data_IF_342932893078
#
_entry.id   IF_342932893078
#
_cell.length_a   1.000
_cell.length_b   1.000
_cell.length_c   1.000
_cell.angle_alpha   90.00
_cell.angle_beta   90.00
_cell.angle_gamma   90.00
#
_symmetry.space_group_name_H-M   'P 1'
#
loop_
_entity.id
_entity.type
_entity.pdbx_description
1 polymer ?
#
# COMPACT_ATOMS: atom_id res chain seq x y z
N UNK A 1 18.17 7.07 1.37
CA UNK A 1 17.95 6.09 2.11
C UNK A 1 16.75 5.19 1.30
N UNK A 2 16.21 4.28 1.56
CA UNK A 2 14.56 4.03 1.48
C UNK A 2 13.92 4.09 2.38
N UNK A 3 12.62 4.79 3.05
CA UNK A 3 12.56 4.56 4.13
C UNK A 3 11.15 3.91 4.11
N UNK A 4 9.98 3.87 2.73
CA UNK A 4 9.11 2.85 2.72
C UNK A 4 9.45 2.27 1.31
N UNK A 5 9.19 1.06 1.60
CA UNK A 5 8.88 -0.23 0.16
C UNK A 5 7.70 -0.13 0.11
N UNK A 6 7.33 -0.27 -1.00
CA UNK A 6 5.74 -0.72 -1.99
C UNK A 6 6.06 -1.43 -2.90
N UNK A 7 5.19 -2.73 -2.52
CA UNK A 7 5.23 -4.06 -3.77
C UNK A 7 4.31 -4.39 -3.69
N UNK A 8 4.08 -5.52 -4.90
CA UNK A 8 2.80 -6.44 -4.99
C UNK A 8 3.00 -7.50 -4.88
N UNK A 9 2.21 -8.88 -4.56
CA UNK A 9 2.57 -10.46 -4.62
C UNK A 9 1.03 -10.72 -4.42
N UNK A 10 1.47 -11.58 -5.82
CA UNK A 10 -0.34 -12.48 -5.93
C UNK A 10 -0.29 -13.70 -5.48
N UNK A 11 -0.18 -14.51 -4.29
CA UNK A 11 0.10 -15.83 -3.99
C UNK A 11 -0.99 -16.87 -4.72
N UNK A 12 -2.10 -16.31 -4.76
CA UNK A 12 -3.18 -17.54 -5.07
C UNK A 12 -3.44 -17.34 -6.76
N UNK A 13 -3.69 -18.79 -7.17
CA UNK A 13 -3.66 -19.03 -8.33
C UNK A 13 -4.99 -18.50 -8.90
N UNK A 14 -4.43 -17.85 -10.16
CA UNK A 14 -5.77 -17.11 -10.70
C UNK A 14 -6.31 -15.61 -10.03
N UNK A 15 -5.52 -15.49 -8.53
CA UNK A 15 -6.42 -14.10 -7.80
C UNK A 15 -4.99 -13.16 -8.87
N UNK A 16 -5.71 -12.06 -9.65
CA UNK A 16 -4.78 -11.10 -9.87
C UNK A 16 -5.27 -9.92 -10.52
N UNK A 17 -4.36 -8.49 -10.03
CA UNK A 17 -5.40 -7.56 -10.31
C UNK A 17 -4.60 -7.09 -11.87
N UNK A 18 -5.59 -6.27 -12.91
CA UNK A 18 -4.85 -6.02 -13.97
C UNK A 18 -4.56 -4.77 -13.66
N UNK A 19 -3.15 -4.55 -12.66
CA UNK A 19 -2.57 -3.00 -12.09
C UNK A 19 -1.42 -2.75 -13.11
N UNK A 20 -1.40 -2.08 -13.72
CA UNK A 20 -0.07 -1.65 -14.27
C UNK A 20 1.44 -1.64 -12.88
N UNK A 21 2.28 -2.13 -13.38
CA UNK A 21 3.43 -0.96 -12.47
C UNK A 21 3.41 0.64 -12.08
N UNK A 22 2.82 0.94 -13.56
CA UNK A 22 3.21 2.54 -13.40
C UNK A 22 1.68 2.77 -11.55
N UNK A 23 1.11 2.41 -11.42
CA UNK A 23 0.45 2.83 -10.37
C UNK A 23 1.19 2.93 -9.25
N UNK A 24 1.85 1.51 -9.24
CA UNK A 24 2.80 1.36 -8.10
C UNK A 24 4.52 2.24 -7.93
N UNK A 25 4.45 2.53 -8.89
CA UNK A 25 5.70 3.36 -9.48
C UNK A 25 4.80 5.04 -8.69
N UNK A 26 3.99 5.46 -8.99
CA UNK A 26 2.75 6.76 -8.62
C UNK A 26 2.81 6.69 -7.19
N UNK A 27 2.61 5.32 -6.34
CA UNK A 27 2.41 5.57 -5.14
C UNK A 27 3.66 5.39 -4.19
N UNK A 28 4.75 4.87 -5.09
CA UNK A 28 6.12 5.01 -4.05
C UNK A 28 6.52 5.86 -4.19
N UNK A 29 6.38 7.29 -5.23
CA UNK A 29 6.73 8.33 -5.40
C UNK A 29 5.66 9.34 -4.45
N UNK A 30 4.45 9.52 -4.84
CA UNK A 30 3.97 10.22 -2.98
C UNK A 30 4.25 9.47 -1.86
N UNK A 31 4.65 8.81 -1.58
CA UNK A 31 4.85 8.07 -0.09
C UNK A 31 6.40 8.14 -0.15
N UNK A 32 7.32 9.00 -1.13
CA UNK A 32 8.93 8.60 -1.12
C UNK A 32 9.56 9.60 0.17
N UNK A 33 8.72 10.50 0.47
CA UNK A 33 9.32 11.87 1.06
C UNK A 33 8.80 11.22 2.49
N UNK A 34 8.12 10.71 2.95
CA UNK A 34 7.51 9.94 4.10
C UNK A 34 8.85 9.76 5.31
N UNK A 35 8.87 9.76 6.24
CA UNK A 35 10.19 9.11 7.00
C UNK A 35 9.64 8.42 8.22
N UNK A 36 8.63 7.15 8.38
CA UNK A 36 8.41 6.51 9.42
C UNK A 36 9.02 6.25 10.19
N UNK A 37 10.50 6.20 10.39
CA UNK A 37 11.74 5.61 10.86
C UNK A 37 11.74 6.55 11.99
N UNK A 38 11.60 8.03 11.71
CA UNK A 38 11.93 9.45 11.95
C UNK A 38 11.22 9.55 13.68
N UNK A 39 10.21 8.85 13.33
CA UNK A 39 8.70 9.05 14.18
C UNK A 39 9.22 7.62 15.64
N UNK A 40 9.34 8.84 16.45
CA UNK A 40 10.34 8.32 17.94
C UNK A 40 8.91 6.65 18.11
N UNK A 41 7.62 6.30 17.88
CA UNK A 41 7.05 4.83 18.37
C UNK A 41 8.29 4.08 17.24
N UNK A 42 8.32 4.29 16.24
CA UNK A 42 8.74 3.21 15.06
C UNK A 42 10.32 3.06 15.30
N UNK A 43 11.06 4.22 15.62
CA UNK A 43 12.51 4.14 16.73
C UNK A 43 12.44 3.53 17.45
N UNK A 44 11.74 3.77 18.32
CA UNK A 44 11.85 2.29 19.78
C UNK A 44 11.41 1.21 19.54
N UNK A 45 10.86 1.09 18.62
CA UNK A 45 9.88 -0.72 18.62
C UNK A 45 11.35 -1.01 17.44
N UNK A 46 11.73 -0.36 16.37
CA UNK A 46 12.29 -1.56 15.54
C UNK A 46 14.03 -0.63 14.78
N UNK A 47 13.98 0.73 15.35
CA UNK A 47 15.48 1.57 15.04
C UNK A 47 15.45 2.00 13.66
N UNK A 48 16.67 3.24 13.41
CA UNK A 48 16.25 4.04 12.54
C UNK A 48 16.84 3.08 11.26
N UNK A 49 17.48 2.02 10.82
CA UNK A 49 17.63 1.48 10.16
C UNK A 49 17.00 0.41 9.48
N UNK A 50 15.63 0.39 10.03
CA UNK A 50 14.17 -0.37 9.30
C UNK A 50 13.84 0.56 8.15
N UNK A 51 13.27 -0.09 7.01
CA UNK A 51 12.13 0.00 6.17
C UNK A 51 11.20 -0.28 6.61
N UNK A 52 10.40 0.43 6.25
CA UNK A 52 9.05 0.09 6.30
C UNK A 52 7.91 0.09 4.98
N UNK A 53 8.01 -1.64 5.44
CA UNK A 53 7.45 -2.34 3.85
C UNK A 53 5.77 -2.28 3.86
N UNK A 54 4.63 -2.30 2.68
CA UNK A 54 3.66 -2.33 2.36
C UNK A 54 3.76 -3.27 1.39
N UNK A 55 3.03 -4.59 1.33
CA UNK A 55 2.87 -5.24 0.08
C UNK A 55 1.43 -5.18 -0.11
N UNK A 56 1.42 -5.19 -1.22
CA UNK A 56 -0.26 -5.08 -1.47
C UNK A 56 -0.32 -6.78 -2.37
N UNK A 57 -1.60 -7.45 -1.60
CA UNK A 57 -1.68 -8.84 -2.44
C UNK A 57 -3.20 -8.68 -2.57
N UNK A 58 -3.91 -9.87 -3.29
CA UNK A 58 -5.46 -10.17 -3.40
C UNK A 58 -5.73 -10.96 -2.46
N UNK A 59 -7.24 -11.47 -2.26
CA UNK A 59 -7.71 -12.46 -1.48
C UNK A 59 -8.97 -12.83 -1.56
N UNK A 60 -9.28 -14.47 -2.47
CA UNK A 60 -10.50 -14.21 -2.99
C UNK A 60 -11.94 -14.79 -1.68
N UNK A 61 -11.45 -15.18 -0.67
CA UNK A 61 -12.21 -15.39 0.37
C UNK A 61 -12.32 -14.44 1.32
N UNK A 62 -12.66 -13.34 0.67
CA UNK A 62 -12.59 -11.93 1.37
C UNK A 62 -13.71 -10.85 0.67
N UNK A 63 -14.62 -9.84 1.62
CA UNK A 63 -14.89 -8.87 0.80
C UNK A 63 -14.55 -7.04 1.67
N UNK A 64 -13.94 -7.37 2.45
CA UNK A 64 -12.94 -6.72 3.15
C UNK A 64 -11.44 -5.74 3.04
N UNK A 65 -10.79 -5.05 3.47
CA UNK A 65 -9.88 -5.09 2.94
C UNK A 65 -9.16 -5.78 4.14
N UNK A 66 -7.95 -6.66 4.52
CA UNK A 66 -7.49 -7.22 5.29
C UNK A 66 -6.17 -6.74 5.68
N UNK A 67 -5.53 -6.21 6.92
CA UNK A 67 -4.23 -5.68 7.15
C UNK A 67 -3.69 -6.74 7.91
N UNK A 68 -2.35 -7.71 7.53
CA UNK A 68 -2.20 -8.46 8.31
C UNK A 68 -0.29 -7.84 8.26
N UNK A 69 0.06 -7.75 9.83
CA UNK A 69 1.32 -7.59 10.11
C UNK A 69 1.15 -6.71 11.74
N UNK A 70 2.43 -6.41 12.41
CA UNK A 70 3.86 -6.46 10.92
C UNK A 70 4.51 -7.50 11.58
N UNK A 71 5.12 -7.93 10.47
CA UNK A 71 6.67 -9.05 10.25
C UNK A 71 7.68 -8.39 10.38
N UNK A 72 8.46 -8.89 10.99
CA UNK A 72 9.94 -7.93 11.13
C UNK A 72 10.97 -8.77 10.63
N UNK A 73 11.84 -8.37 10.20
CA UNK A 73 12.86 -8.87 9.87
C UNK A 73 14.35 -8.74 10.12
N UNK A 74 14.86 -8.31 11.43
CA UNK A 74 15.69 -8.02 11.61
C UNK A 74 17.24 -8.57 10.31
N UNK A 75 17.40 -9.54 9.60
CA UNK A 75 18.37 -9.92 9.01
C UNK A 75 18.31 -8.67 7.11
N UNK A 76 16.76 -8.39 7.47
CA UNK A 76 16.75 -7.61 6.18
C UNK A 76 16.48 -5.93 6.26
N UNK A 77 16.19 -5.75 8.10
CA UNK A 77 16.19 -4.55 8.33
C UNK A 77 14.72 -4.21 8.01
N UNK A 78 13.52 -4.91 7.96
CA UNK A 78 12.45 -4.14 7.29
C UNK A 78 10.85 -4.78 8.39
N UNK A 79 10.29 -3.87 8.31
CA UNK A 79 8.88 -4.39 9.04
C UNK A 79 7.57 -4.56 7.58
N UNK A 80 7.04 -5.49 7.49
CA UNK A 80 6.11 -5.60 6.50
C UNK A 80 4.96 -5.69 6.87
N UNK A 81 3.68 -4.86 6.01
CA UNK A 81 2.26 -5.15 6.37
C UNK A 81 2.30 -5.65 5.05
N UNK A 82 0.99 -6.41 5.11
CA UNK A 82 0.37 -6.84 3.67
C UNK A 82 -0.89 -6.55 3.88
N UNK A 83 -1.42 -6.48 2.93
CA UNK A 83 -2.55 -5.51 2.62
C UNK A 83 -3.51 -6.30 1.54
N UNK A 84 -4.05 -7.30 2.06
CA UNK A 84 -5.01 -8.08 1.32
C UNK A 84 -6.26 -7.34 0.86
N UNK A 85 -6.17 -6.93 -0.34
CA UNK A 85 -7.86 -6.86 -1.01
C UNK A 85 -8.63 -7.53 -1.59
N UNK A 86 -9.93 -7.13 -1.40
CA UNK A 86 -10.42 -8.30 -1.43
C UNK A 86 -10.74 -8.74 -3.04
N UNK A 87 -10.51 -9.77 -3.49
CA UNK A 87 -10.48 -10.30 -5.45
C UNK A 87 -11.78 -10.00 -6.15
N UNK A 88 -13.08 -9.93 -5.13
CA UNK A 88 -14.63 -9.71 -5.61
C UNK A 88 -14.45 -8.66 -6.39
N UNK A 89 -13.95 -7.62 -6.33
CA UNK A 89 -14.14 -6.12 -6.68
C UNK A 89 -13.62 -6.43 -8.45
N UNK A 90 -12.97 -7.07 -8.47
CA UNK A 90 -12.54 -7.55 -10.05
C UNK A 90 -13.81 -8.17 -10.72
N UNK A 91 -14.57 -8.58 -10.36
CA UNK A 91 -15.56 -8.64 -11.00
C UNK A 91 -16.59 -7.79 -11.66
N UNK A 92 -16.78 -6.49 -10.78
CA UNK A 92 -17.30 -5.30 -10.63
C UNK A 92 -16.77 -4.59 -12.31
N UNK A 93 -16.50 -4.76 -13.30
CA UNK A 93 -16.02 -3.69 -14.02
C UNK A 93 -15.63 -2.53 -13.84
N UNK A 94 -16.97 -1.65 -13.75
CA UNK A 94 -17.21 -0.63 -13.72
C UNK A 94 -16.53 0.53 -12.60
N UNK A 95 -16.90 -0.13 -11.27
CA UNK A 95 -16.36 -0.04 -10.04
C UNK A 95 -15.12 -0.41 -9.66
N UNK A 96 -14.09 -1.22 -10.06
CA UNK A 96 -12.75 -2.19 -10.03
C UNK A 96 -11.93 -1.24 -9.90
N UNK A 97 -11.72 -0.50 -10.44
CA UNK A 97 -10.46 0.54 -10.18
C UNK A 97 -10.69 1.73 -9.08
N UNK A 98 -11.89 2.19 -9.10
CA UNK A 98 -12.24 3.17 -8.14
C UNK A 98 -12.25 2.41 -6.57
N UNK A 99 -12.89 1.10 -6.75
CA UNK A 99 -12.65 0.68 -5.30
C UNK A 99 -11.29 -0.03 -5.18
N UNK A 100 -10.69 -0.09 -6.61
CA UNK A 100 -9.51 -0.71 -5.80
C UNK A 100 -8.25 0.12 -4.84
N UNK A 101 -8.34 1.78 -5.85
CA UNK A 101 -7.68 2.80 -5.10
C UNK A 101 -7.77 2.96 -4.00
N UNK A 102 -9.50 3.15 -3.88
CA UNK A 102 -9.44 3.40 -2.21
C UNK A 102 -9.26 1.76 -0.91
N UNK A 103 -9.26 0.80 -1.28
CA UNK A 103 -8.64 0.03 -0.65
C UNK A 103 -7.45 0.22 -0.60
N UNK A 104 -6.24 0.67 -1.49
CA UNK A 104 -5.04 1.29 -1.09
C UNK A 104 -4.88 2.32 -0.46
N UNK A 105 -5.54 3.04 -1.11
CA UNK A 105 -5.52 4.16 -0.01
C UNK A 105 -6.04 4.55 1.53
N UNK A 106 -7.06 3.24 2.01
CA UNK A 106 -7.26 2.83 2.88
C UNK A 106 -6.24 2.24 3.66
N UNK A 107 -5.62 1.07 3.21
CA UNK A 107 -4.58 0.20 3.99
C UNK A 107 -3.49 1.18 4.04
N UNK A 108 -3.09 1.60 3.06
CA UNK A 108 -1.51 2.24 3.23
C UNK A 108 -1.82 3.55 4.14
N UNK A 109 -3.50 4.60 4.17
CA UNK A 109 -3.01 5.33 4.93
C UNK A 109 -2.70 4.47 6.92
N UNK A 110 -4.21 3.68 6.66
CA UNK A 110 -3.96 3.17 8.44
C UNK A 110 -2.73 2.21 8.94
N UNK A 111 -1.86 1.96 7.85
CA UNK A 111 -0.51 1.06 8.03
C UNK A 111 0.13 2.61 8.81
N UNK A 112 0.70 3.93 7.61
CA UNK A 112 1.25 4.59 7.76
C UNK A 112 0.89 5.96 9.69
N UNK A 113 -0.40 5.90 9.17
CA UNK A 113 -1.07 6.53 10.59
C UNK A 113 -0.36 5.96 12.11
N UNK A 114 0.10 4.76 12.01
CA UNK A 114 0.46 4.17 13.36
C UNK A 114 2.18 4.93 13.81
N UNK A 115 2.61 5.22 12.60
CA UNK A 115 3.96 5.84 12.69
C UNK A 115 4.67 7.27 11.82
N UNK A 116 3.51 7.75 11.62
CA UNK A 116 3.48 9.08 11.16
C UNK A 116 2.40 9.80 11.64
N UNK A 117 2.19 11.35 11.93
CA UNK A 117 1.33 12.20 11.70
C UNK A 117 0.07 12.12 10.77
N UNK A 118 -1.02 12.16 11.08
CA UNK A 118 -2.04 12.26 10.16
C UNK A 118 -2.58 13.09 9.44
N UNK A 119 -2.11 14.00 9.85
CA UNK A 119 -2.65 15.16 8.63
C UNK A 119 -1.43 15.25 7.67
N UNK A 120 -0.08 14.65 7.86
CA UNK A 120 0.91 14.56 6.75
C UNK A 120 0.38 13.08 5.80
N UNK A 121 -0.03 11.73 6.66
CA UNK A 121 -0.38 10.81 5.66
C UNK A 121 -1.66 11.69 4.76
N UNK A 122 -2.84 11.78 5.37
CA UNK A 122 -3.75 12.43 4.95
C UNK A 122 -3.11 12.83 3.23
N UNK A 123 -2.62 14.08 3.54
CA UNK A 123 -2.31 14.83 2.30
C UNK A 123 -1.51 13.95 0.93
N UNK A 124 -0.63 13.11 1.83
CA UNK A 124 0.37 12.25 0.69
C UNK A 124 -0.63 11.24 0.20
N UNK A 125 -1.63 10.42 0.98
CA UNK A 125 -3.02 9.77 0.17
C UNK A 125 -3.66 10.31 -0.57
N UNK A 126 -4.21 11.55 -0.02
CA UNK A 126 -5.37 12.29 -0.66
C UNK A 126 -4.54 12.93 -2.66
N UNK A 127 -3.03 13.21 -2.29
CA UNK A 127 -2.41 13.42 -3.66
C UNK A 127 -2.56 12.34 -4.57
N UNK A 128 -2.31 11.09 -3.91
CA UNK A 128 -2.07 9.90 -4.46
C UNK A 128 -3.66 9.73 -4.99
N UNK A 129 -4.59 9.32 -4.31
CA UNK A 129 -6.07 8.98 -4.97
C UNK A 129 -6.31 9.71 -5.83
N UNK A 130 -6.02 11.37 -6.06
CA UNK A 130 -6.68 12.13 -7.52
C UNK A 130 -5.45 11.80 -8.51
N UNK A 131 -4.45 11.84 -8.42
CA UNK A 131 -3.75 11.16 -9.76
C UNK A 131 -4.22 9.83 -10.35
N UNK A 132 -4.19 8.87 -9.14
CA UNK A 132 -4.62 7.85 -9.34
C UNK A 132 -6.04 7.66 -10.28
N UNK A 133 -6.81 8.39 -9.58
CA UNK A 133 -8.43 8.45 -10.65
C UNK A 133 -8.16 8.97 -11.52
N UNK A 134 -7.46 10.07 -11.97
CA UNK A 134 -7.34 10.97 -12.85
C UNK A 134 -6.92 10.00 -14.23
N UNK A 135 -6.01 8.59 -14.07
CA UNK A 135 -4.94 8.44 -15.12
C UNK A 135 -5.19 6.99 -14.69
N UNK A 136 -6.87 6.50 -14.65
CA UNK A 136 -6.94 5.27 -14.64
C UNK A 136 -7.12 4.47 -15.81
N UNK A 137 -6.72 5.01 -17.11
CA UNK A 137 -6.71 4.56 -18.23
C UNK A 137 -4.91 4.17 -18.83
N UNK A 138 -4.26 4.95 -17.71
CA UNK A 138 -2.75 4.63 -17.56
C UNK A 138 -2.10 2.86 -16.99
N UNK A 139 -3.25 2.53 -15.80
CA UNK A 139 -2.95 2.13 -14.65
C UNK A 139 -3.57 0.77 -14.87
N UNK A 140 -4.65 0.77 -15.67
CA UNK A 140 -5.32 -0.53 -16.01
C UNK A 140 -4.79 -1.33 -16.87
N UNK A 141 -4.05 -2.65 -17.03
CA UNK A 141 -3.67 -3.19 -18.27
C UNK A 141 -4.92 -4.02 -18.47
N UNK A 142 -5.07 -2.96 -19.84
CA UNK A 142 -6.30 -4.11 -20.57
C UNK A 142 -5.62 -4.74 -21.33
#
# INVERSE_FOLDING_TARGET
MISIKVSAIYPEAGVNFPISYLFMRLLREQLAHLEPQQHVVFQAKYGLDFTLGIILSAKSNTSQLEIKGPSSSKKYKVVDYVLYIPFVIAEEAETFYSQYVSFVCTGVSTVLEKFLDAGVVKEAVAKFRACALEKQAEFIRV
#
